data_IF_234174458111
#
_entry.id   IF_234174458111
#
_cell.length_a   1.000
_cell.length_b   1.000
_cell.length_c   1.000
_cell.angle_alpha   90.00
_cell.angle_beta   90.00
_cell.angle_gamma   90.00
#
_symmetry.space_group_name_H-M   'P 1'
#
loop_
_entity.id
_entity.type
_entity.pdbx_description
1 polymer ?
#
# COMPACT_ATOMS: atom_id res chain seq x y z
N UNK A 1 11.97 -18.61 1.66
CA UNK A 1 10.85 -18.16 1.32
C UNK A 1 10.67 -17.63 0.07
N UNK A 2 8.96 -17.07 -0.10
CA UNK A 2 8.46 -16.55 -0.99
C UNK A 2 7.77 -15.35 -1.18
N UNK A 3 8.46 -14.16 -2.22
CA UNK A 3 7.26 -13.41 -2.41
C UNK A 3 6.82 -13.20 -3.43
N UNK A 4 5.45 -12.65 -3.51
CA UNK A 4 4.67 -13.05 -4.88
C UNK A 4 4.47 -11.08 -5.12
N UNK A 5 4.14 -10.80 -6.20
CA UNK A 5 4.01 -9.62 -6.84
C UNK A 5 2.60 -9.56 -7.55
N UNK A 6 1.60 -9.52 -7.30
CA UNK A 6 0.38 -9.63 -8.04
C UNK A 6 -0.01 -8.30 -9.36
N UNK A 7 -0.10 -9.13 -10.63
CA UNK A 7 -0.71 -8.26 -11.88
C UNK A 7 0.47 -7.07 -11.61
N UNK A 8 1.74 -7.39 -11.98
CA UNK A 8 2.61 -6.49 -11.98
C UNK A 8 2.71 -5.42 -13.27
N UNK A 9 1.87 -6.33 -14.65
CA UNK A 9 1.50 -5.91 -15.74
C UNK A 9 0.85 -4.33 -15.99
N UNK A 10 0.16 -4.48 -14.81
CA UNK A 10 -1.23 -3.63 -14.16
C UNK A 10 -1.06 -2.72 -12.91
N UNK A 11 -0.15 -3.26 -12.12
CA UNK A 11 0.18 -2.67 -10.34
C UNK A 11 1.44 -1.59 -10.88
N UNK A 12 1.84 -0.67 -11.81
CA UNK A 12 2.89 -0.07 -11.91
C UNK A 12 2.89 1.34 -12.14
N UNK A 13 1.58 1.81 -11.50
CA UNK A 13 1.63 3.19 -11.68
C UNK A 13 2.64 4.26 -10.60
N UNK A 14 3.27 5.40 -11.05
CA UNK A 14 4.17 6.11 -10.43
C UNK A 14 5.21 5.34 -9.26
N UNK A 15 5.62 4.63 -10.16
CA UNK A 15 6.86 4.04 -9.49
C UNK A 15 7.22 3.01 -8.87
N UNK A 16 5.55 2.31 -8.92
CA UNK A 16 5.20 1.36 -7.22
C UNK A 16 5.91 0.01 -7.51
N UNK A 17 5.66 -0.35 -9.05
CA UNK A 17 6.70 -1.69 -8.84
C UNK A 17 8.61 -1.47 -8.99
N UNK A 18 8.55 -0.65 -8.18
CA UNK A 18 10.02 -0.39 -7.42
C UNK A 18 9.68 -1.05 -6.22
N UNK A 19 8.91 -0.88 -5.21
CA UNK A 19 8.59 -1.48 -4.17
C UNK A 19 9.22 -3.25 -4.34
N UNK A 20 8.77 -3.98 -4.93
CA UNK A 20 8.71 -5.06 -5.45
C UNK A 20 10.40 -5.42 -5.68
N UNK A 21 10.52 -4.45 -6.48
CA UNK A 21 11.95 -4.35 -7.06
C UNK A 21 12.94 -4.58 -6.05
N UNK A 22 13.14 -3.30 -4.91
CA UNK A 22 13.50 -3.39 -3.99
C UNK A 22 13.45 -4.34 -2.89
N UNK A 23 12.45 -5.34 -2.72
CA UNK A 23 12.65 -6.56 -1.52
C UNK A 23 13.44 -7.17 -2.45
N UNK A 24 13.34 -7.78 -4.08
CA UNK A 24 14.22 -8.45 -4.57
C UNK A 24 15.35 -8.39 -4.61
N UNK A 25 15.71 -7.29 -4.70
CA UNK A 25 17.58 -6.49 -4.23
C UNK A 25 18.23 -6.70 -3.02
N UNK A 26 16.83 -6.60 -1.82
CA UNK A 26 17.07 -6.65 -0.49
C UNK A 26 16.69 -7.73 0.34
N UNK A 27 16.12 -9.04 -0.56
CA UNK A 27 16.62 -10.55 0.05
C UNK A 27 16.61 -11.30 -1.67
N UNK A 28 17.55 -11.27 -2.13
CA UNK A 28 18.20 -12.00 -3.35
C UNK A 28 18.04 -13.51 -3.39
N UNK A 29 18.51 -14.03 -2.16
CA UNK A 29 17.98 -15.52 -1.72
C UNK A 29 15.84 -16.23 -2.01
N UNK A 30 15.37 -15.22 -1.79
CA UNK A 30 13.84 -15.43 -1.82
C UNK A 30 13.20 -15.83 -3.49
N UNK A 31 12.58 -16.86 -3.68
CA UNK A 31 12.17 -16.99 -4.56
C UNK A 31 11.02 -15.80 -4.85
N UNK A 32 11.21 -15.07 -6.13
CA UNK A 32 9.82 -14.34 -6.22
C UNK A 32 9.47 -14.56 -7.49
N UNK A 33 7.82 -14.44 -6.98
CA UNK A 33 6.61 -14.54 -8.38
C UNK A 33 6.19 -13.18 -8.44
N UNK A 34 6.01 -13.54 -9.80
CA UNK A 34 5.28 -12.40 -10.55
C UNK A 34 4.16 -13.26 -10.93
N UNK A 35 2.78 -13.14 -10.61
CA UNK A 35 1.79 -13.32 -11.10
C UNK A 35 0.78 -12.12 -12.02
N UNK A 36 0.55 -12.73 -13.11
CA UNK A 36 0.11 -12.43 -14.17
C UNK A 36 -1.72 -12.15 -13.81
N UNK A 37 -2.51 -11.24 -14.20
CA UNK A 37 -3.78 -11.22 -13.96
C UNK A 37 -4.64 -12.70 -14.48
N UNK A 38 -4.10 -13.28 -15.36
CA UNK A 38 -4.69 -14.59 -16.21
C UNK A 38 -3.64 -15.73 -15.46
N UNK A 39 -2.79 -15.61 -14.68
CA UNK A 39 -2.37 -15.95 -13.90
C UNK A 39 -3.24 -16.87 -12.18
N UNK A 40 -2.92 -18.28 -12.10
CA UNK A 40 -3.78 -18.52 -10.57
C UNK A 40 -2.23 -17.73 -9.59
N UNK A 41 -2.46 -17.55 -8.86
CA UNK A 41 -1.72 -16.88 -7.84
C UNK A 41 -1.02 -18.22 -7.07
N UNK A 42 0.51 -18.02 -6.48
CA UNK A 42 1.08 -18.94 -6.14
C UNK A 42 0.23 -19.29 -4.79
N UNK A 43 0.38 -17.92 -3.72
CA UNK A 43 -0.77 -18.00 -2.66
C UNK A 43 -2.35 -19.15 -2.66
N UNK A 44 -2.68 -19.13 -3.54
CA UNK A 44 -3.94 -20.25 -3.86
C UNK A 44 -3.52 -21.46 -3.27
N UNK A 45 -2.36 -21.83 -3.77
CA UNK A 45 -2.23 -23.46 -3.28
C UNK A 45 -0.68 -24.11 -2.39
N UNK A 46 -0.33 -22.62 -2.25
CA UNK A 46 0.73 -22.81 -1.46
C UNK A 46 0.91 -21.70 -0.19
N UNK A 47 2.24 -22.00 0.26
CA UNK A 47 2.59 -20.94 1.21
C UNK A 47 3.25 -19.87 0.74
N UNK A 48 3.13 -18.69 0.83
CA UNK A 48 3.88 -17.28 0.32
C UNK A 48 4.29 -16.71 1.84
N UNK A 49 4.90 -16.15 1.70
CA UNK A 49 5.62 -15.31 3.14
C UNK A 49 5.56 -13.69 2.93
N UNK A 50 5.54 -12.97 1.34
CA UNK A 50 4.72 -11.91 1.40
C UNK A 50 4.10 -11.69 0.14
N UNK A 51 2.89 -11.03 0.30
CA UNK A 51 2.28 -10.30 -1.12
C UNK A 51 2.19 -9.22 -1.17
N UNK A 52 2.88 -8.80 -2.35
CA UNK A 52 2.82 -7.25 -2.97
C UNK A 52 1.79 -6.68 -3.67
N UNK A 53 0.92 -5.56 -3.70
CA UNK A 53 0.29 -5.25 -5.02
C UNK A 53 -0.08 -3.96 -5.34
N UNK A 54 0.89 -2.97 -5.70
CA UNK A 54 1.03 -1.77 -5.85
C UNK A 54 -0.63 -1.27 -6.50
N UNK A 55 -0.24 0.45 -7.49
CA UNK A 55 -1.15 1.49 -7.79
C UNK A 55 -1.48 1.09 -9.11
N UNK A 56 -2.99 1.19 -9.59
CA UNK A 56 -2.74 0.88 -11.05
C UNK A 56 -3.99 1.72 -11.63
N UNK A 57 -4.40 1.58 -12.91
CA UNK A 57 -5.48 2.82 -13.53
C UNK A 57 -7.13 1.84 -13.03
N UNK A 58 -7.62 2.78 -12.90
CA UNK A 58 -9.03 2.98 -12.44
C UNK A 58 -9.55 1.78 -13.07
N UNK A 59 -9.77 1.46 -14.70
CA UNK A 59 -10.30 0.30 -15.41
C UNK A 59 -9.90 -1.01 -14.88
N UNK A 60 -8.18 -1.11 -14.35
CA UNK A 60 -7.71 -1.90 -13.51
C UNK A 60 -8.05 -2.67 -12.78
N UNK A 61 -8.52 -1.46 -11.80
CA UNK A 61 -8.93 -2.07 -10.51
C UNK A 61 -10.41 -3.15 -10.61
N UNK A 62 -10.92 -2.87 -11.85
CA UNK A 62 -12.00 -3.72 -11.91
C UNK A 62 -12.18 -5.16 -12.14
N UNK A 63 -10.91 -5.32 -12.99
CA UNK A 63 -9.93 -6.25 -13.91
C UNK A 63 -9.40 -7.14 -11.93
N UNK A 64 -8.76 -6.57 -11.36
CA UNK A 64 -7.75 -6.66 -10.80
C UNK A 64 -9.12 -7.44 -9.32
N UNK A 65 -10.20 -6.66 -8.94
CA UNK A 65 -11.41 -6.96 -8.16
C UNK A 65 -11.52 -8.37 -8.29
N UNK A 66 -12.05 -8.41 -9.51
CA UNK A 66 -12.89 -9.68 -9.97
C UNK A 66 -11.64 -11.15 -10.21
N UNK A 67 -10.72 -11.11 -10.48
CA UNK A 67 -9.58 -11.90 -10.25
C UNK A 67 -9.46 -12.41 -8.84
N UNK A 68 -9.50 -11.02 -7.99
CA UNK A 68 -8.95 -11.64 -6.49
C UNK A 68 -10.26 -12.03 -6.11
N UNK A 69 -11.93 -11.54 -6.76
CA UNK A 69 -12.64 -12.58 -5.70
C UNK A 69 -12.94 -13.71 -5.25
N UNK A 70 -12.38 -14.24 -6.88
CA UNK A 70 -12.00 -15.64 -6.60
C UNK A 70 -11.48 -16.48 -5.31
N UNK A 71 -10.62 -15.80 -4.78
CA UNK A 71 -9.56 -15.53 -3.96
C UNK A 71 -9.78 -15.04 -2.20
N UNK A 72 -10.75 -14.46 -2.44
CA UNK A 72 -11.29 -13.41 -1.12
C UNK A 72 -10.95 -14.42 -0.03
N UNK A 73 -11.45 -15.60 0.17
CA UNK A 73 -11.21 -16.50 1.64
C UNK A 73 -10.10 -16.50 2.00
N UNK A 74 -9.20 -17.30 0.83
CA UNK A 74 -7.83 -17.04 1.04
C UNK A 74 -7.07 -16.31 1.57
N UNK A 75 -7.66 -15.17 0.81
CA UNK A 75 -6.59 -13.97 1.24
C UNK A 75 -7.07 -13.65 2.79
N UNK A 76 -8.44 -13.90 2.89
CA UNK A 76 -8.70 -13.67 4.57
C UNK A 76 -8.02 -14.21 5.63
N UNK A 77 -7.74 -15.32 5.27
CA UNK A 77 -6.90 -16.96 6.03
C UNK A 77 -5.47 -16.38 6.02
N UNK A 78 -4.87 -16.25 5.17
CA UNK A 78 -3.75 -15.67 4.36
C UNK A 78 -3.21 -14.09 5.85
N UNK A 79 -4.26 -13.37 5.47
CA UNK A 79 -4.31 -11.95 6.71
C UNK A 79 -4.18 -12.50 8.09
N UNK A 80 -5.34 -13.26 8.44
CA UNK A 80 -5.29 -13.67 9.67
C UNK A 80 -4.49 -14.33 10.24
N UNK A 81 -3.65 -15.70 9.59
CA UNK A 81 -2.45 -16.57 9.92
C UNK A 81 -1.43 -15.56 9.75
N UNK A 82 -1.50 -13.91 9.68
CA UNK A 82 -0.06 -13.63 9.55
C UNK A 82 1.03 -13.29 8.61
N UNK A 83 0.49 -13.99 7.64
CA UNK A 83 1.08 -13.55 5.99
C UNK A 83 1.39 -11.68 5.69
N UNK A 84 2.43 -11.59 5.28
CA UNK A 84 2.94 -9.99 5.05
C UNK A 84 1.93 -10.29 3.50
N UNK A 85 1.11 -8.59 3.99
CA UNK A 85 0.91 -8.02 2.78
C UNK A 85 1.69 -6.52 2.64
N UNK A 86 2.05 -6.22 1.44
CA UNK A 86 2.27 -5.09 1.01
C UNK A 86 1.46 -4.39 -0.35
N UNK A 87 0.28 -3.24 0.48
CA UNK A 87 -0.94 -2.53 -0.39
C UNK A 87 -0.61 -1.35 -0.45
N UNK A 88 -0.60 -0.52 -2.10
CA UNK A 88 0.44 0.83 -1.93
C UNK A 88 -0.92 1.35 -3.24
N UNK A 89 -0.84 2.47 -2.97
CA UNK A 89 -2.26 3.14 -3.67
C UNK A 89 -3.48 3.04 -3.77
N UNK A 90 -4.05 2.67 -4.74
CA UNK A 90 -5.53 2.15 -5.21
C UNK A 90 -5.60 1.18 -5.10
N UNK A 91 -4.74 0.30 -5.02
CA UNK A 91 -4.69 -0.82 -4.65
C UNK A 91 -5.57 -1.41 -3.72
N UNK A 92 -5.12 -0.48 -2.59
CA UNK A 92 -5.66 -0.66 -0.97
C UNK A 92 -7.08 -0.46 -0.99
N UNK A 93 -7.91 0.04 -1.95
CA UNK A 93 -9.39 0.24 -2.20
C UNK A 93 -10.37 -1.07 -2.77
N UNK A 94 -9.64 -1.89 -2.94
CA UNK A 94 -10.01 -3.14 -3.71
C UNK A 94 -10.10 -4.29 -2.63
N UNK A 95 -9.67 -3.69 -1.24
CA UNK A 95 -10.12 -4.88 0.30
C UNK A 95 -10.95 -3.96 0.95
N UNK A 96 -11.36 -3.15 0.56
CA UNK A 96 -12.78 -1.78 0.89
C UNK A 96 -13.92 -3.41 0.48
N UNK A 97 -15.60 -2.81 0.76
CA UNK A 97 -16.44 -3.40 0.19
C UNK A 97 -16.89 -3.13 -0.87
N UNK A 98 -16.11 -1.76 -1.45
CA UNK A 98 -16.59 -1.48 -2.87
C UNK A 98 -16.04 -0.28 -3.13
N UNK A 99 -16.04 0.33 -4.45
CA UNK A 99 -15.49 1.61 -5.08
C UNK A 99 -16.92 2.03 -5.27
N UNK A 100 -16.80 3.38 -5.22
CA UNK A 100 -18.58 4.29 -5.75
C UNK A 100 -17.85 4.81 -7.12
N UNK A 101 -18.14 5.21 -7.97
CA UNK A 101 -18.10 6.15 -9.20
C UNK A 101 -18.71 7.23 -9.06
N UNK A 102 -18.71 8.50 -9.39
CA UNK A 102 -19.31 9.39 -9.48
C UNK A 102 -21.34 9.62 -10.27
N UNK A 103 -21.52 8.59 -11.34
CA UNK A 103 -22.33 8.51 -11.38
C UNK A 103 -23.50 7.25 -10.92
N UNK A 104 -22.67 6.86 -9.63
CA UNK A 104 -23.59 5.95 -8.73
C UNK A 104 -23.50 4.66 -9.13
N UNK A 105 -23.00 3.86 -10.33
CA UNK A 105 -22.46 2.80 -9.89
C UNK A 105 -20.89 2.73 -8.80
N UNK A 106 -21.04 1.22 -8.91
CA UNK A 106 -19.56 0.46 -8.05
C UNK A 106 -19.29 -0.55 -8.50
N UNK A 107 -17.91 -0.79 -8.20
CA UNK A 107 -17.44 -1.88 -8.14
C UNK A 107 -17.58 -2.84 -6.87
N UNK A 108 -17.47 -3.56 -6.65
CA UNK A 108 -17.71 -4.64 -5.97
C UNK A 108 -16.47 -5.38 -5.50
N UNK A 109 -15.70 -4.97 -4.28
CA UNK A 109 -14.13 -5.40 -4.21
C UNK A 109 -14.63 -6.26 -3.60
N UNK A 110 -13.57 -7.03 -2.36
CA UNK A 110 -13.32 -8.18 -1.74
C UNK A 110 -14.19 -7.98 -0.41
N UNK A 111 -14.16 -6.90 0.59
CA UNK A 111 -15.12 -6.45 1.29
C UNK A 111 -14.29 -7.51 3.10
N UNK A 112 -13.03 -6.88 2.91
CA UNK A 112 -12.29 -7.66 3.99
C UNK A 112 -12.20 -6.86 5.41
N UNK A 113 -12.24 -5.55 5.08
CA UNK A 113 -12.10 -4.29 5.43
C UNK A 113 -13.67 -3.59 5.83
N UNK A 114 -14.19 -3.27 6.81
CA UNK A 114 -15.29 -2.18 6.77
C UNK A 114 -15.24 -0.85 6.20
N UNK A 115 -14.49 -0.75 4.98
CA UNK A 115 -14.80 0.77 4.43
C UNK A 115 -15.28 0.80 3.10
N UNK A 116 -15.50 1.44 2.23
CA UNK A 116 -15.83 2.01 0.86
C UNK A 116 -14.90 2.83 0.57
N UNK A 117 -14.40 3.19 -1.07
CA UNK A 117 -13.77 4.29 -1.82
C UNK A 117 -15.07 4.92 -2.46
N UNK A 118 -15.03 6.46 -2.32
CA UNK A 118 -15.64 7.46 -3.22
C UNK A 118 -14.70 7.81 -4.41
N UNK A 119 -14.69 7.63 -5.61
CA UNK A 119 -14.06 8.25 -6.84
C UNK A 119 -14.95 9.78 -6.82
N UNK A 120 -13.90 10.72 -7.20
CA UNK A 120 -14.16 11.81 -7.63
C UNK A 120 -13.11 12.80 -8.69
N UNK A 121 -13.44 12.11 -9.86
CA UNK A 121 -12.12 12.12 -11.33
C UNK A 121 -12.16 13.28 -11.85
N UNK A 122 -12.71 14.54 -11.67
CA UNK A 122 -12.50 15.58 -11.61
C UNK A 122 -11.64 16.77 -10.57
N UNK A 123 -11.73 15.62 -9.41
CA UNK A 123 -10.94 16.76 -8.20
C UNK A 123 -9.78 15.74 -7.75
N UNK A 124 -8.63 15.77 -8.52
CA UNK A 124 -7.40 14.60 -8.22
C UNK A 124 -6.96 15.52 -7.05
N UNK A 125 -6.85 14.62 -5.94
CA UNK A 125 -6.18 15.04 -5.10
C UNK A 125 -4.69 14.61 -4.58
N UNK A 126 -3.30 15.42 -4.46
CA UNK A 126 -1.92 15.24 -4.14
C UNK A 126 -1.72 16.15 -3.37
N UNK A 127 -1.05 15.35 -2.57
CA UNK A 127 0.16 15.98 -1.70
C UNK A 127 1.05 15.68 -1.28
N UNK A 128 2.51 16.35 -0.71
CA UNK A 128 3.38 15.28 0.40
C UNK A 128 2.48 14.67 1.49
N UNK A 129 3.28 13.66 2.19
CA UNK A 129 2.60 12.83 3.29
C UNK A 129 3.90 12.59 3.82
N UNK A 130 3.54 13.32 5.64
CA UNK A 130 4.40 13.17 6.52
C UNK A 130 3.97 12.27 7.43
N UNK A 131 4.18 11.02 8.30
CA UNK A 131 2.92 10.89 9.15
C UNK A 131 4.16 9.42 10.09
N UNK A 132 3.63 8.80 10.75
CA UNK A 132 4.07 8.16 11.81
C UNK A 132 3.36 6.64 11.59
N UNK A 133 4.39 5.44 11.90
CA UNK A 133 5.12 4.41 12.07
C UNK A 133 5.21 3.87 13.50
N UNK A 134 4.17 3.78 14.79
CA UNK A 134 4.77 4.03 15.78
C UNK A 134 5.59 5.44 16.18
N UNK A 135 7.12 5.26 16.68
CA UNK A 135 8.15 5.91 16.82
C UNK A 135 8.46 6.30 15.21
N UNK A 136 8.66 5.56 14.05
CA UNK A 136 9.32 5.98 12.99
C UNK A 136 8.46 6.77 12.26
N UNK A 137 9.35 8.25 11.86
CA UNK A 137 8.48 8.83 10.58
C UNK A 137 8.64 7.92 9.62
N UNK A 138 7.45 8.67 8.67
CA UNK A 138 6.89 7.89 7.33
C UNK A 138 7.19 9.20 6.68
N UNK A 139 7.51 9.22 5.40
CA UNK A 139 7.82 10.41 4.48
C UNK A 139 6.98 9.89 2.73
N UNK A 140 6.15 10.25 1.94
CA UNK A 140 5.30 9.70 1.01
C UNK A 140 4.97 10.75 0.50
N UNK A 141 3.70 10.35 -1.03
CA UNK A 141 3.38 11.47 -1.65
C UNK A 141 2.19 10.40 -2.09
N UNK A 142 0.60 11.10 -2.05
CA UNK A 142 -0.02 10.64 -2.37
C UNK A 142 -0.82 11.49 -3.91
N UNK A 143 -1.33 10.93 -4.53
CA UNK A 143 -1.80 11.35 -5.79
C UNK A 143 -3.19 10.17 -6.32
N UNK A 144 -4.39 10.71 -5.95
CA UNK A 144 -5.46 9.84 -5.48
C UNK A 144 -6.70 10.46 -6.25
N UNK A 145 -7.80 9.65 -6.57
CA UNK A 145 -9.25 10.40 -7.23
C UNK A 145 -9.99 9.45 -6.44
N UNK A 146 -9.86 9.13 -5.53
CA UNK A 146 -11.14 8.33 -4.55
C UNK A 146 -10.46 8.71 -3.37
N UNK A 147 -11.25 8.86 -2.11
CA UNK A 147 -11.59 9.20 -0.98
C UNK A 147 -11.69 7.35 -0.04
N UNK A 148 -11.12 7.12 1.09
CA UNK A 148 -11.81 5.92 1.53
C UNK A 148 -12.36 6.44 3.31
N UNK A 149 -13.84 5.76 2.96
CA UNK A 149 -14.84 6.37 4.20
C UNK A 149 -15.36 4.94 4.80
N UNK A 150 -15.31 5.01 5.91
CA UNK A 150 -15.62 3.88 7.14
C UNK A 150 -16.88 3.57 6.81
N UNK A 151 -17.34 1.78 6.96
CA UNK A 151 -18.83 1.52 6.95
C UNK A 151 -19.29 1.41 8.34
N UNK A 152 -20.01 2.03 8.87
CA UNK A 152 -20.45 2.27 10.04
C UNK A 152 -19.53 2.61 11.01
N UNK A 153 -19.95 1.94 12.51
CA UNK A 153 -19.27 2.46 13.74
C UNK A 153 -18.18 1.93 14.08
N UNK A 154 -17.66 0.71 13.14
CA UNK A 154 -16.47 0.20 13.62
C UNK A 154 -15.19 0.46 13.17
N UNK A 155 -14.47 1.19 13.62
CA UNK A 155 -12.99 1.69 12.97
C UNK A 155 -12.29 0.87 12.32
N UNK A 156 -11.79 0.96 11.13
CA UNK A 156 -10.63 0.33 10.45
C UNK A 156 -9.23 0.82 10.95
N UNK A 157 -8.75 0.12 11.80
CA UNK A 157 -7.15 0.17 12.38
C UNK A 157 -6.21 1.08 11.22
N UNK A 158 -5.76 2.10 11.52
CA UNK A 158 -4.77 2.51 10.84
C UNK A 158 -3.48 2.39 10.63
N UNK A 159 -2.58 2.38 9.23
CA UNK A 159 -1.45 1.93 9.32
C UNK A 159 -0.60 3.09 9.67
N UNK A 160 -1.00 4.20 9.73
CA UNK A 160 -0.26 5.65 9.94
C UNK A 160 -1.03 6.47 10.56
N UNK A 161 -0.63 7.32 11.32
CA UNK A 161 -0.81 8.60 11.59
C UNK A 161 -0.10 9.89 11.02
N UNK A 162 -0.86 10.57 10.67
CA UNK A 162 -0.59 11.57 9.31
C UNK A 162 -0.73 12.78 10.35
N UNK A 163 0.34 14.10 10.13
CA UNK A 163 1.17 14.63 10.62
C UNK A 163 1.49 15.94 9.98
N UNK A 164 1.26 15.39 8.62
CA UNK A 164 1.01 16.65 6.89
C UNK A 164 0.84 15.83 6.36
N UNK A 165 0.07 16.37 5.50
CA UNK A 165 -1.02 15.83 3.95
C UNK A 165 -2.53 15.38 4.94
N UNK A 166 -3.06 14.70 4.12
CA UNK A 166 -4.19 14.10 4.10
C UNK A 166 -4.09 12.49 4.65
N UNK A 167 -4.71 12.06 5.65
CA UNK A 167 -5.27 10.83 6.25
C UNK A 167 -6.15 9.99 4.54
N UNK A 168 -7.13 9.47 4.76
CA UNK A 168 -8.17 8.51 4.17
C UNK A 168 -8.45 9.50 3.93
N UNK A 169 -8.84 10.17 4.42
CA UNK A 169 -9.19 11.36 3.67
C UNK A 169 -9.11 13.02 4.09
N UNK A 170 -8.91 14.08 3.23
CA UNK A 170 -8.71 15.43 3.64
C UNK A 170 -9.28 15.84 5.14
N UNK A 171 -8.19 16.24 6.07
CA UNK A 171 -8.60 16.63 7.26
C UNK A 171 -8.68 15.76 8.35
N UNK A 172 -8.63 14.32 7.52
CA UNK A 172 -8.14 13.38 8.52
C UNK A 172 -7.15 12.96 9.08
N UNK A 173 -6.71 12.44 10.10
CA UNK A 173 -5.40 11.57 10.38
C UNK A 173 -4.70 10.18 10.86
N UNK A 174 -5.72 9.87 10.33
CA UNK A 174 -5.63 8.31 9.77
C UNK A 174 -5.45 7.62 8.67
N UNK A 175 -4.20 7.50 8.58
CA UNK A 175 -3.72 6.73 6.84
C UNK A 175 -3.58 5.23 6.58
N UNK A 176 -4.51 4.65 5.49
CA UNK A 176 -3.98 3.33 5.47
C UNK A 176 -4.78 2.46 6.27
N UNK A 177 -4.75 0.87 6.44
CA UNK A 177 -4.79 -0.29 7.28
C UNK A 177 -3.90 -0.76 7.35
N UNK A 178 -4.11 -1.24 9.05
CA UNK A 178 -3.27 -2.50 9.55
C UNK A 178 -4.53 -3.34 10.22
N UNK A 179 -3.90 -4.31 9.82
CA UNK A 179 -4.35 -5.56 10.55
C UNK A 179 -3.83 -6.67 10.47
N UNK A 180 -2.92 -7.48 11.45
CA UNK A 180 -2.02 -8.38 11.66
C UNK A 180 -0.44 -7.84 11.09
N UNK A 181 0.00 -8.50 10.28
CA UNK A 181 0.64 -8.24 8.94
C UNK A 181 0.47 -7.70 7.64
N UNK A 182 -1.00 -7.24 7.38
CA UNK A 182 -1.76 -6.59 6.53
C UNK A 182 -1.11 -5.06 6.91
N UNK A 183 -0.58 -4.25 5.55
CA UNK A 183 -0.37 -2.82 5.53
C UNK A 183 -0.48 -2.29 4.33
N UNK A 184 -1.64 -2.24 4.30
CA UNK A 184 -2.44 -1.07 3.03
C UNK A 184 -2.22 0.28 2.99
N UNK A 185 -2.01 0.57 2.24
CA UNK A 185 -1.83 2.40 2.15
C UNK A 185 -1.91 3.12 0.72
N UNK A 186 -2.52 4.43 0.78
CA UNK A 186 -2.90 5.25 -0.50
C UNK A 186 -1.81 6.04 -0.41
N UNK A 187 -0.44 5.81 -0.16
CA UNK A 187 0.35 6.68 -0.72
C UNK A 187 1.32 5.62 -1.87
N UNK A 188 1.86 6.63 -3.05
CA UNK A 188 2.73 5.55 -4.07
C UNK A 188 3.67 5.65 -3.90
N UNK A 189 4.16 4.52 -5.09
CA UNK A 189 5.79 4.14 -4.69
C UNK A 189 6.79 5.28 -4.77
N UNK A 190 8.40 4.91 -4.53
CA UNK A 190 8.27 3.73 -4.23
C UNK A 190 8.64 3.89 -2.63
N UNK A 191 7.58 3.25 -1.89
CA UNK A 191 7.89 3.55 -0.50
C UNK A 191 8.78 2.95 0.72
N UNK A 192 9.08 1.78 -0.10
CA UNK A 192 10.30 1.02 0.81
C UNK A 192 11.33 2.04 0.71
N UNK A 193 11.91 2.26 -0.83
CA UNK A 193 13.45 2.86 -0.84
C UNK A 193 13.19 4.28 0.50
N UNK A 194 12.08 4.94 0.14
CA UNK A 194 11.52 5.99 0.45
C UNK A 194 11.64 5.83 2.20
N UNK A 195 11.64 4.69 2.51
CA UNK A 195 11.16 4.44 3.90
C UNK A 195 12.29 3.38 4.38
N UNK A 196 13.53 3.59 5.10
CA UNK A 196 14.10 2.50 5.30
C UNK A 196 14.20 1.92 6.51
N UNK A 197 13.86 2.85 7.66
CA UNK A 197 13.56 2.47 8.76
C UNK A 197 12.29 1.52 8.66
N UNK A 198 10.65 1.57 8.01
CA UNK A 198 9.88 0.93 7.61
C UNK A 198 10.80 -0.08 6.52
N UNK A 199 10.88 -0.45 6.06
CA UNK A 199 11.59 -1.60 5.19
C UNK A 199 12.32 -2.38 6.39
N UNK A 200 13.10 -1.88 6.98
CA UNK A 200 13.64 -2.72 7.78
C UNK A 200 12.91 -3.87 8.83
N UNK A 201 11.45 -2.67 9.01
CA UNK A 201 10.53 -3.36 10.15
C UNK A 201 9.72 -4.33 8.94
N UNK A 202 9.43 -4.22 7.99
CA UNK A 202 8.71 -5.19 6.87
C UNK A 202 9.75 -6.41 6.88
N UNK A 203 11.25 -6.54 6.98
CA UNK A 203 12.11 -7.34 6.57
C UNK A 203 12.14 -8.22 7.66
N UNK A 204 12.04 -7.78 9.20
CA UNK A 204 12.08 -8.28 10.43
C UNK A 204 10.86 -9.00 10.37
N UNK A 205 9.55 -8.45 9.91
CA UNK A 205 8.55 -9.88 9.88
C UNK A 205 8.79 -10.92 9.16
N UNK A 206 9.83 -11.21 8.33
CA UNK A 206 10.07 -12.36 7.75
C UNK A 206 11.09 -12.82 8.08
N UNK A 207 11.47 -12.37 9.32
CA UNK A 207 12.89 -13.06 9.91
C UNK A 207 14.34 -12.62 9.16
N UNK A 208 14.01 -11.69 8.95
CA UNK A 208 15.75 -11.07 8.34
C UNK A 208 15.90 -9.61 9.21
N UNK A 209 16.89 -9.66 10.07
CA UNK A 209 17.78 -8.71 10.82
C UNK A 209 18.71 -8.69 10.68
N UNK A 210 18.97 -6.63 10.96
CA UNK A 210 20.88 -6.47 10.85
C UNK A 210 21.38 -6.47 9.07
N UNK A 211 20.28 -6.54 8.17
CA UNK A 211 20.93 -6.90 6.84
C UNK A 211 20.79 -5.59 6.44
N UNK A 212 22.21 -5.02 5.59
CA UNK A 212 22.17 -3.74 4.91
C UNK A 212 21.18 -3.73 3.50
N UNK A 213 20.33 -2.48 3.42
CA UNK A 213 19.39 -2.45 2.50
C UNK A 213 19.97 -2.08 1.02
N UNK A 214 19.69 -1.82 0.04
CA UNK A 214 20.18 -1.48 -1.20
C UNK A 214 20.65 -0.39 -1.45
N UNK A 215 21.10 0.35 -1.92
CA UNK A 215 22.02 1.99 -1.28
C UNK A 215 21.53 2.73 -0.26
N UNK A 216 21.34 1.59 0.92
CA UNK A 216 21.51 2.28 2.73
C UNK A 216 21.61 3.82 2.66
N UNK A 217 22.89 3.56 2.75
CA UNK A 217 23.53 5.23 3.10
C UNK A 217 22.42 6.27 2.09
N UNK A 218 22.49 6.05 1.08
CA UNK A 218 21.76 6.78 0.28
C UNK A 218 20.52 7.25 0.56
N UNK A 219 19.76 6.39 0.50
CA UNK A 219 18.34 6.42 1.31
C UNK A 219 17.92 6.84 2.32
N UNK A 220 18.91 6.62 3.58
CA UNK A 220 18.86 7.14 4.86
C UNK A 220 19.03 8.61 4.93
N UNK A 221 20.13 9.00 4.01
CA UNK A 221 20.29 10.41 3.68
C UNK A 221 19.17 10.74 2.99
N UNK A 222 18.65 10.25 2.04
CA UNK A 222 17.38 11.07 1.62
C UNK A 222 15.94 11.36 2.35
N UNK A 223 15.94 10.10 3.47
CA UNK A 223 14.65 10.12 4.22
C UNK A 223 15.13 11.11 5.17
N UNK A 224 16.21 11.51 5.70
CA UNK A 224 16.22 12.33 6.74
C UNK A 224 16.07 13.90 6.09
N UNK A 225 16.33 13.76 4.77
CA UNK A 225 16.04 15.28 4.61
C UNK A 225 14.53 15.43 3.93
N UNK A 226 14.23 14.70 3.82
CA UNK A 226 12.62 14.72 3.30
C UNK A 226 12.03 14.82 4.68
N UNK A 227 12.03 14.15 5.58
CA UNK A 227 11.73 14.64 7.11
C UNK A 227 11.51 15.63 7.32
N UNK A 228 12.92 16.33 7.54
CA UNK A 228 13.49 17.78 7.55
C UNK A 228 12.69 18.91 7.07
N UNK A 229 12.82 18.59 5.65
CA UNK A 229 11.92 19.02 4.61
C UNK A 229 10.11 19.01 5.05
N UNK A 230 9.54 18.01 5.18
CA UNK A 230 8.57 17.97 5.18
C UNK A 230 7.75 18.58 6.66
N UNK A 231 8.59 18.19 7.49
CA UNK A 231 8.68 19.21 9.30
C UNK A 231 8.40 20.74 8.81
N UNK A 232 8.70 21.51 8.12
CA UNK A 232 9.59 22.84 7.47
C UNK A 232 7.99 23.01 7.44
N UNK A 233 7.43 24.35 7.88
CA UNK A 233 5.89 25.06 7.95
C UNK A 233 5.66 25.62 6.31
N UNK A 234 7.08 26.10 6.20
CA UNK A 234 7.07 27.30 4.91
C UNK A 234 7.09 25.98 3.25
N UNK A 235 7.33 24.39 3.43
CA UNK A 235 7.30 23.72 2.67
C UNK A 235 5.54 23.36 2.35
N UNK A 236 5.10 23.50 1.10
CA UNK A 236 3.63 23.41 0.79
C UNK A 236 3.47 22.10 1.10
N UNK A 237 2.39 21.29 1.61
CA UNK A 237 1.84 19.91 1.44
C UNK A 237 0.85 19.56 0.48
N UNK A 238 -0.32 20.63 -0.02
CA UNK A 238 -0.82 19.88 -0.90
C UNK A 238 -0.56 20.70 -2.50
N UNK A 239 -1.31 20.07 -3.49
CA UNK A 239 -0.98 20.39 -4.55
C UNK A 239 -1.62 20.33 -5.69
N UNK A 240 -3.05 20.99 -5.63
CA UNK A 240 -4.25 20.99 -5.96
C UNK A 240 -4.12 21.90 -7.60
#
# INVERSE_FOLDING_TARGET
MKIEALYPELCNLFGDAMNAEYLHRAIPEAEFIKTSLKGRPAFADGKVDLIYMGSMTENAQSLAAEALGMYRERIFELIDSGTVFLVTGNALELFGTRIENEDGTFIETLGLFKMHSKRQMMNRYSSIYLGTFGEMDIVGFKSQFAHIYSDGEQQVPALFQTLRGAGRQPGQTEEGVRLNNFFGTSMLGPLLLINPPFTRYILSLLGIEGRDLPYDREAMRAFEARVLEFKDPKTGAEYG
#
